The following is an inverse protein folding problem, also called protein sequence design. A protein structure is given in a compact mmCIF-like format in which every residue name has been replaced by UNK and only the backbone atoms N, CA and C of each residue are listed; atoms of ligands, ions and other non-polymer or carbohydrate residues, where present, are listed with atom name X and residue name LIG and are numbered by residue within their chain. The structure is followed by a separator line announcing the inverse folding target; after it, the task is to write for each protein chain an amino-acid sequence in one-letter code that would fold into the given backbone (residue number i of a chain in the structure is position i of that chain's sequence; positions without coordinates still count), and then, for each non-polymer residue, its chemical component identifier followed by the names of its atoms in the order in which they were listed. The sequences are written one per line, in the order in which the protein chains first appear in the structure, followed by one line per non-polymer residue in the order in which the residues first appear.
data_IF_699342591085
#
_entry.id   IF_699342591085
#
_cell.length_a   1.000
_cell.length_b   1.000
_cell.length_c   1.000
_cell.angle_alpha   90.00
_cell.angle_beta   90.00
_cell.angle_gamma   90.00
#
_symmetry.space_group_name_H-M   'P 1'
#
loop_
_entity.id
_entity.type
_entity.pdbx_description
1 polymer ?
#
# COMPACT_ATOMS: atom_id res chain seq x y z
N UNK A 1 11.34 -26.90 4.95
CA UNK A 1 10.29 -26.17 4.11
C UNK A 1 11.73 -24.94 4.09
N UNK A 2 12.27 -24.22 3.00
CA UNK A 2 12.92 -23.26 2.81
C UNK A 2 11.85 -22.13 3.61
N UNK A 3 12.32 -21.78 4.15
CA UNK A 3 12.33 -19.94 4.93
C UNK A 3 12.05 -18.99 3.61
N UNK A 4 10.64 -18.26 3.04
CA UNK A 4 10.47 -17.33 2.01
C UNK A 4 9.50 -15.87 2.68
N UNK A 5 10.51 -14.90 2.94
CA UNK A 5 9.95 -13.71 3.04
C UNK A 5 9.33 -12.76 2.19
N UNK A 6 8.51 -12.01 2.14
CA UNK A 6 7.89 -11.59 1.26
C UNK A 6 7.23 -10.32 2.23
N UNK A 7 8.15 -8.92 1.67
CA UNK A 7 7.80 -7.38 1.76
C UNK A 7 7.15 -7.03 0.45
N UNK A 8 5.91 -6.30 0.85
CA UNK A 8 5.34 -5.63 -0.18
C UNK A 8 5.39 -4.36 -0.02
N UNK A 9 5.68 -3.70 -0.94
CA UNK A 9 5.49 -2.14 -1.02
C UNK A 9 4.26 -2.02 -1.12
N UNK A 10 3.35 -1.20 0.09
CA UNK A 10 2.03 -1.24 0.14
C UNK A 10 1.21 0.17 -0.96
N UNK A 11 2.14 1.20 -0.90
CA UNK A 11 1.98 2.26 -1.59
C UNK A 11 1.60 1.52 -3.14
N UNK A 12 2.51 1.01 -3.68
CA UNK A 12 2.33 0.79 -5.11
C UNK A 12 1.32 -0.44 -5.29
N UNK A 13 1.08 -1.31 -4.32
CA UNK A 13 0.18 -1.84 -4.57
C UNK A 13 -1.59 -1.36 -4.39
N UNK A 14 -1.91 -0.55 -3.27
CA UNK A 14 -2.69 0.69 -3.78
C UNK A 14 -3.04 1.17 -4.87
N UNK A 15 -1.64 2.24 -5.62
CA UNK A 15 -2.13 2.55 -7.20
C UNK A 15 -2.72 1.72 -7.97
N UNK A 16 -1.68 0.61 -8.12
CA UNK A 16 -1.86 -0.40 -9.23
C UNK A 16 -3.63 -1.05 -9.10
N UNK A 17 -4.28 -1.13 -8.29
CA UNK A 17 -5.63 -1.49 -7.62
C UNK A 17 -6.02 0.06 -8.11
N UNK A 18 -5.84 0.94 -7.50
CA UNK A 18 -6.88 1.93 -7.89
C UNK A 18 -6.99 2.46 -9.49
N UNK A 19 -5.75 2.45 -10.18
CA UNK A 19 -6.08 2.23 -11.81
C UNK A 19 -6.62 1.52 -12.28
N UNK A 20 -6.44 -0.05 -12.33
CA UNK A 20 -7.42 -1.13 -12.41
C UNK A 20 -8.66 -0.99 -12.51
N UNK A 21 -9.61 -0.14 -11.48
CA UNK A 21 -10.82 -0.21 -11.49
C UNK A 21 -11.20 1.45 -11.86
N UNK A 22 -10.12 2.06 -12.36
CA UNK A 22 -10.33 3.72 -12.75
C UNK A 22 -11.90 3.61 -12.98
N UNK A 23 -12.03 3.01 -14.48
CA UNK A 23 -13.49 3.03 -15.19
C UNK A 23 -14.09 2.11 -14.49
N UNK A 24 -14.21 1.87 -13.53
CA UNK A 24 -15.19 0.77 -13.30
C UNK A 24 -15.39 0.65 -11.30
N UNK A 25 -15.17 1.72 -11.01
CA UNK A 25 -14.83 1.69 -9.41
C UNK A 25 -15.92 0.86 -8.62
N UNK A 26 -15.58 0.44 -7.71
CA UNK A 26 -16.20 -0.69 -6.27
C UNK A 26 -16.30 0.75 -5.74
N UNK A 27 -17.99 0.44 -5.15
CA UNK A 27 -18.32 1.08 -3.76
C UNK A 27 -19.23 0.13 -2.99
N UNK A 28 -19.54 0.98 -1.88
CA UNK A 28 -20.38 0.26 -0.87
C UNK A 28 -21.85 0.97 -1.26
N UNK A 29 -22.22 0.68 0.15
CA UNK A 29 -24.12 1.11 -0.55
C UNK A 29 -24.41 2.17 -0.04
N UNK A 30 -23.60 2.99 0.63
CA UNK A 30 -23.33 4.62 1.04
C UNK A 30 -22.37 5.25 -0.15
N UNK A 31 -21.75 4.98 -0.90
CA UNK A 31 -21.17 5.09 -2.04
C UNK A 31 -19.65 5.51 -1.97
N UNK A 32 -18.89 5.00 -0.82
CA UNK A 32 -17.81 5.27 -0.34
C UNK A 32 -17.11 4.43 -1.54
N UNK A 33 -15.92 4.76 -2.03
CA UNK A 33 -14.97 3.72 -3.01
C UNK A 33 -14.38 2.99 -2.42
N UNK A 34 -13.65 2.04 -2.53
CA UNK A 34 -13.67 0.39 -1.93
C UNK A 34 -12.19 0.15 -3.15
N UNK A 35 -11.88 0.18 -4.39
CA UNK A 35 -11.56 -0.29 -4.98
C UNK A 35 -10.19 -0.42 -5.14
N UNK A 36 -9.61 0.62 -4.65
CA UNK A 36 -8.08 -0.04 -3.74
C UNK A 36 -7.61 -0.83 -3.09
N UNK A 37 -8.66 -0.38 -1.87
CA UNK A 37 -8.72 -1.80 -0.76
C UNK A 37 -9.32 -3.27 -1.17
N UNK A 38 -9.65 -3.60 -2.45
CA UNK A 38 -10.17 -4.41 -2.70
C UNK A 38 -9.44 -5.15 -3.78
N UNK A 39 -8.96 -4.24 -4.84
CA UNK A 39 -7.50 -4.91 -5.43
C UNK A 39 -6.43 -5.43 -4.44
N UNK A 40 -6.27 -3.98 -3.35
CA UNK A 40 -5.31 -4.55 -2.50
C UNK A 40 -4.94 -6.24 -2.19
N UNK A 41 -6.47 -6.34 -0.97
CA UNK A 41 -6.71 -7.71 -0.39
C UNK A 41 -6.67 -8.80 -1.26
N UNK A 42 -7.24 -8.46 -2.41
CA UNK A 42 -6.98 -9.71 -3.40
C UNK A 42 -5.60 -9.88 -4.10
N UNK A 43 -5.01 -8.87 -4.26
CA UNK A 43 -3.76 -9.55 -4.58
C UNK A 43 -2.89 -9.79 -2.95
N UNK A 44 -2.99 -9.32 -2.31
CA UNK A 44 -2.62 -10.10 -0.64
C UNK A 44 -3.28 -11.55 -0.81
N UNK A 45 -4.31 -11.93 -0.92
CA UNK A 45 -5.03 -13.40 -0.44
C UNK A 45 -4.39 -14.18 -2.08
N UNK A 46 -4.36 -13.86 -2.83
CA UNK A 46 -3.62 -14.32 -4.49
C UNK A 46 -1.95 -14.67 -3.53
N UNK A 47 -1.27 -13.99 -3.41
CA UNK A 47 0.26 -14.23 -2.16
C UNK A 47 0.25 -14.97 -1.49
N UNK A 48 -0.88 -14.95 -0.64
CA UNK A 48 -1.02 -16.03 0.91
C UNK A 48 -1.68 -17.34 -0.22
N UNK A 49 -1.87 -17.13 -0.80
CA UNK A 49 -2.81 -18.72 -1.66
C UNK A 49 -1.48 -19.54 -2.33
N UNK A 50 -1.42 -18.48 -3.18
CA UNK A 50 0.12 -19.11 -4.12
C UNK A 50 1.06 -19.34 -3.99
N UNK A 51 2.37 -17.98 -2.96
CA UNK A 51 2.85 -18.38 -2.81
C UNK A 51 3.60 -18.90 -1.54
N UNK A 52 2.13 -18.91 -0.70
CA UNK A 52 2.65 -20.04 0.95
C UNK A 52 3.86 -19.10 1.63
N UNK A 53 3.89 -17.69 1.77
CA UNK A 53 5.46 -17.56 2.13
C UNK A 53 5.22 -17.29 3.77
N UNK A 54 6.49 -17.91 4.44
CA UNK A 54 6.27 -18.57 5.37
C UNK A 54 6.70 -16.87 6.27
N UNK A 55 7.37 -15.54 6.06
CA UNK A 55 6.48 -14.48 6.11
C UNK A 55 6.06 -13.49 5.91
N UNK A 56 5.61 -12.57 6.31
CA UNK A 56 4.76 -11.34 4.85
C UNK A 56 4.97 -10.33 5.79
N UNK A 57 4.93 -9.47 5.62
CA UNK A 57 4.72 -7.79 5.72
C UNK A 57 4.78 -6.54 4.50
N UNK A 58 4.04 -5.99 5.08
CA UNK A 58 3.70 -4.25 4.17
C UNK A 58 5.09 -2.83 4.57
N UNK A 59 5.45 -2.84 3.49
CA UNK A 59 6.00 -1.22 4.08
C UNK A 59 5.15 -0.33 3.43
N UNK A 60 5.07 0.62 4.03
CA UNK A 60 4.09 1.83 4.17
C UNK A 60 5.01 3.21 4.01
N UNK A 61 5.01 4.12 2.99
CA UNK A 61 5.76 5.42 3.26
C UNK A 61 4.89 6.56 4.73
N UNK A 62 5.60 7.04 5.27
CA UNK A 62 5.25 8.01 5.97
C UNK A 62 4.84 9.54 5.28
N UNK A 63 4.57 10.22 6.05
CA UNK A 63 4.25 11.95 5.67
C UNK A 63 5.33 12.30 5.94
N UNK A 64 6.05 12.28 6.80
CA UNK A 64 7.69 12.61 7.25
C UNK A 64 8.54 13.07 5.85
N UNK A 65 9.18 14.05 6.05
CA UNK A 65 9.81 14.02 5.08
C UNK A 65 11.16 13.16 4.98
N UNK A 66 11.78 12.95 4.00
CA UNK A 66 12.60 11.97 4.02
C UNK A 66 14.14 13.13 3.83
N UNK A 67 15.37 12.42 4.21
CA UNK A 67 16.28 13.37 3.96
C UNK A 67 16.70 13.70 2.68
N UNK A 68 15.96 12.98 1.37
CA UNK A 68 16.43 13.29 0.27
C UNK A 68 15.40 14.11 -0.29
N UNK A 69 14.75 14.85 0.30
CA UNK A 69 13.40 16.17 0.14
C UNK A 69 14.33 17.18 0.81
N UNK A 70 15.34 16.66 1.50
CA UNK A 70 15.96 17.99 2.48
C UNK A 70 16.91 18.23 1.58
N UNK A 71 17.79 17.31 0.87
CA UNK A 71 18.82 17.30 0.06
C UNK A 71 18.75 18.14 -1.53
N UNK A 72 17.64 17.65 -2.09
CA UNK A 72 16.65 17.81 -3.10
C UNK A 72 15.26 18.51 -3.12
N UNK A 73 14.88 19.99 -3.14
CA UNK A 73 13.37 20.06 -2.63
C UNK A 73 12.16 19.45 -4.07
N UNK A 74 13.18 19.22 -5.45
CA UNK A 74 12.52 18.90 -6.81
C UNK A 74 12.41 17.82 -6.68
N UNK A 75 12.95 16.71 -5.56
CA UNK A 75 12.90 15.16 -5.57
C UNK A 75 11.59 15.22 -5.63
N UNK A 76 10.93 14.22 -6.73
CA UNK A 76 9.44 13.73 -7.01
C UNK A 76 8.57 14.73 -7.02
N UNK A 77 8.92 16.25 -7.40
CA UNK A 77 8.26 17.22 -7.80
C UNK A 77 7.00 17.29 -9.27
N UNK A 78 7.62 15.84 -9.67
CA UNK A 78 6.81 15.96 -11.13
C UNK A 78 5.86 14.43 -10.80
N UNK A 79 5.83 14.51 -9.43
CA UNK A 79 4.82 13.47 -9.30
C UNK A 79 3.49 14.09 -8.96
N UNK A 80 2.18 13.36 -9.88
CA UNK A 80 0.85 13.94 -9.47
C UNK A 80 0.46 13.65 -7.59
N UNK A 81 -0.33 14.77 -7.42
CA UNK A 81 -0.61 14.51 -6.23
C UNK A 81 -1.10 13.37 -5.41
N UNK A 82 -0.80 12.44 -4.87
CA UNK A 82 -1.80 11.06 -4.54
C UNK A 82 -3.58 11.53 -4.56
N UNK A 83 -4.07 10.62 -5.48
CA UNK A 83 -5.74 10.81 -5.26
C UNK A 83 -6.22 10.50 -3.86
N UNK A 84 -7.06 11.25 -3.76
CA UNK A 84 -7.98 11.27 -2.65
C UNK A 84 -8.88 9.70 -2.40
N UNK A 85 -8.90 9.12 -3.00
CA UNK A 85 -9.50 7.47 -3.17
C UNK A 85 -8.58 6.82 -2.38
N UNK A 86 -7.11 6.95 -2.91
CA UNK A 86 -5.95 6.03 -2.12
C UNK A 86 -5.71 6.86 -0.84
N UNK A 87 -5.67 8.35 -0.10
CA UNK A 87 -5.78 8.57 0.70
C UNK A 87 -6.76 7.95 1.90
N UNK A 88 -7.82 8.14 1.48
CA UNK A 88 -8.93 7.17 2.11
C UNK A 88 -8.81 5.81 2.14
N UNK A 89 -8.15 5.12 1.17
CA UNK A 89 -7.86 3.86 1.78
C UNK A 89 -6.83 3.77 2.51
N UNK A 90 -5.61 4.59 2.93
CA UNK A 90 -4.79 3.94 3.48
C UNK A 90 -5.39 3.58 4.84
N UNK A 91 -6.06 4.30 5.72
CA UNK A 91 -6.44 3.52 6.90
C UNK A 91 -7.39 2.88 6.64
N UNK A 92 -7.83 2.05 6.10
CA UNK A 92 -8.69 0.93 6.18
C UNK A 92 -7.73 -0.08 5.47
N UNK A 93 -6.65 0.15 4.85
CA UNK A 93 -5.48 -0.88 4.88
C UNK A 93 -4.77 -1.12 5.98
N UNK A 94 -4.60 -0.18 6.97
CA UNK A 94 -3.91 -0.81 8.36
C UNK A 94 -5.24 -1.52 8.99
N UNK A 95 -6.25 -1.03 9.31
CA UNK A 95 -6.83 -2.13 9.15
C UNK A 95 -7.25 -3.22 9.17
N UNK A 96 -7.22 -3.45 7.80
CA UNK A 96 -7.35 -4.97 7.31
C UNK A 96 -5.97 -5.95 7.46
N UNK A 97 -4.51 -5.42 7.56
CA UNK A 97 -3.24 -5.37 7.66
C UNK A 97 -3.74 -6.11 9.49
N UNK A 98 -3.57 -5.15 10.23
CA UNK A 98 -3.96 -5.66 11.77
C UNK A 98 -5.07 -6.73 11.93
N UNK A 99 -6.44 -7.05 11.12
CA UNK A 99 -7.39 -7.59 11.11
C UNK A 99 -6.37 -9.34 10.65
N UNK A 100 -5.44 -8.99 9.76
CA UNK A 100 -4.87 -10.45 8.89
C UNK A 100 -4.34 -11.13 9.86
N UNK A 101 -3.41 -9.99 10.79
CA UNK A 101 -2.18 -10.31 12.00
C UNK A 101 -0.99 -9.91 10.83
N UNK A 102 -0.97 -9.49 9.78
CA UNK A 102 0.57 -8.89 9.14
C UNK A 102 0.85 -7.36 9.28
N UNK A 103 1.72 -8.07 9.98
CA UNK A 103 2.63 -6.35 9.97
C UNK A 103 2.78 -5.04 9.08
N UNK A 104 2.43 -4.25 9.31
CA UNK A 104 3.23 -2.80 9.00
C UNK A 104 4.11 -2.45 8.92
N UNK A 105 5.06 -2.09 8.24
CA UNK A 105 6.42 -1.77 8.32
C UNK A 105 6.40 -0.06 8.12
N UNK A 106 6.64 0.84 9.03
CA UNK A 106 6.36 2.46 9.04
C UNK A 106 8.38 2.79 9.62
N UNK A 107 8.54 3.79 8.89
CA UNK A 107 9.74 4.56 9.64
C UNK A 107 9.57 6.08 8.71
N UNK A 108 10.04 7.07 10.03
CA UNK A 108 9.62 8.59 9.55
C UNK A 108 11.40 8.57 9.37
N UNK A 109 11.05 9.45 7.93
CA UNK A 109 12.20 9.70 7.91
C UNK A 109 12.79 8.69 6.39
N UNK A 110 12.29 7.30 6.36
CA UNK A 110 12.90 6.56 5.10
C UNK A 110 11.16 6.08 4.55
N UNK A 111 11.61 6.30 3.59
CA UNK A 111 10.74 5.20 2.33
C UNK A 111 10.01 3.99 2.38
N UNK A 112 8.97 3.43 2.06
CA UNK A 112 8.94 1.99 1.29
C UNK A 112 9.90 0.99 0.92
N UNK A 113 11.18 2.13 0.30
CA UNK A 113 11.90 1.08 -0.82
C UNK A 113 12.77 1.44 -0.04
N UNK A 114 12.93 2.21 1.29
CA UNK A 114 14.30 2.44 2.30
C UNK A 114 14.44 1.09 3.00
N UNK A 115 12.75 0.51 3.76
CA UNK A 115 12.75 -0.26 4.81
C UNK A 115 12.90 -1.69 4.06
#
# INVERSE_FOLDING_TARGET
MSQRLFLLDGMALLYRAHFAFIKAPIRTSDGLNTSALYGFANTLLDILKNQQPTHLAVALDTSAPTPRHEMFPAYKAQREEMPEDISMAIPQIKRLMEAMNVPILVRDGYEADDI
#
